data_IF_691611184002
#
_entry.id   IF_691611184002
#
_cell.length_a   1.000
_cell.length_b   1.000
_cell.length_c   1.000
_cell.angle_alpha   90.00
_cell.angle_beta   90.00
_cell.angle_gamma   90.00
#
_symmetry.space_group_name_H-M   'P 1'
#
loop_
_entity.id
_entity.type
_entity.pdbx_description
1 polymer ?
#
# COMPACT_ATOMS: atom_id res chain seq x y z
N UNK A 1 -4.96 9.66 -45.71
CA UNK A 1 -6.21 9.36 -44.76
C UNK A 1 -5.02 8.80 -43.49
N UNK A 2 -4.81 9.89 -42.88
CA UNK A 2 -3.70 8.98 -41.26
C UNK A 2 -4.79 8.69 -40.48
N UNK A 3 -4.57 7.01 -40.79
CA UNK A 3 -5.36 6.28 -39.31
C UNK A 3 -4.43 6.62 -38.32
N UNK A 4 -5.15 7.58 -37.25
CA UNK A 4 -5.04 7.63 -35.58
C UNK A 4 -4.94 6.41 -35.21
N UNK A 5 -4.17 5.35 -35.23
CA UNK A 5 -4.15 4.05 -34.81
C UNK A 5 -4.12 4.09 -33.32
N UNK A 6 -4.52 5.06 -32.34
CA UNK A 6 -3.72 5.10 -31.10
C UNK A 6 -5.39 5.15 -30.56
N UNK A 7 -6.62 5.79 -31.14
CA UNK A 7 -7.71 6.01 -30.96
C UNK A 7 -8.93 4.58 -31.27
N UNK A 8 -8.42 3.78 -32.23
CA UNK A 8 -9.34 2.34 -32.61
C UNK A 8 -8.90 1.16 -31.61
N UNK A 9 -7.86 1.68 -30.94
CA UNK A 9 -8.00 0.54 -29.25
C UNK A 9 -9.01 0.73 -28.15
N UNK A 10 -9.54 1.82 -27.65
CA UNK A 10 -10.54 1.74 -26.82
C UNK A 10 -12.07 1.76 -27.18
N UNK A 11 -12.31 1.28 -28.71
CA UNK A 11 -13.58 1.14 -28.73
C UNK A 11 -13.99 -0.88 -28.56
N UNK A 12 -12.69 -1.29 -28.27
CA UNK A 12 -12.94 -3.01 -28.10
C UNK A 12 -13.39 -3.28 -26.76
N UNK A 13 -14.57 -3.83 -26.14
CA UNK A 13 -15.09 -3.74 -24.40
C UNK A 13 -14.08 -4.89 -23.71
N UNK A 14 -13.83 -5.47 -24.48
CA UNK A 14 -12.65 -6.44 -23.88
C UNK A 14 -11.42 -6.32 -23.77
N UNK A 15 -11.06 -5.04 -24.40
CA UNK A 15 -9.88 -4.71 -24.03
C UNK A 15 -9.73 -3.63 -23.36
N UNK A 16 -10.85 -2.95 -23.06
CA UNK A 16 -11.06 -1.94 -21.66
C UNK A 16 -11.34 -3.13 -20.61
N UNK A 17 -11.91 -3.95 -20.70
CA UNK A 17 -12.19 -4.89 -19.16
C UNK A 17 -10.83 -5.33 -19.14
N UNK A 18 -9.75 -5.90 -19.78
CA UNK A 18 -8.17 -6.32 -19.72
C UNK A 18 -7.50 -5.27 -18.90
N UNK A 19 -7.81 -3.87 -19.67
CA UNK A 19 -6.82 -3.07 -19.22
C UNK A 19 -7.44 -2.33 -17.90
N UNK A 20 -8.50 -2.87 -17.62
CA UNK A 20 -9.52 -2.00 -15.69
C UNK A 20 -8.66 -3.25 -14.93
N UNK A 21 -8.67 -4.26 -15.50
CA UNK A 21 -8.41 -5.41 -14.35
C UNK A 21 -7.21 -5.36 -13.78
N UNK A 22 -6.03 -5.08 -15.06
CA UNK A 22 -4.47 -5.14 -14.36
C UNK A 22 -4.34 -3.76 -14.28
N UNK A 23 -4.64 -2.69 -14.33
CA UNK A 23 -5.04 -1.22 -13.03
C UNK A 23 -5.68 -1.52 -12.04
N UNK A 24 -6.90 -2.28 -11.81
CA UNK A 24 -7.32 -2.38 -10.50
C UNK A 24 -6.00 -3.26 -9.93
N UNK A 25 -5.75 -4.60 -9.97
CA UNK A 25 -4.57 -5.26 -9.53
C UNK A 25 -3.33 -4.57 -9.48
N UNK A 26 -2.95 -3.75 -10.47
CA UNK A 26 -1.20 -2.84 -10.10
C UNK A 26 -2.06 -1.69 -8.99
N UNK A 27 -3.04 -1.37 -8.75
CA UNK A 27 -3.85 -0.49 -7.65
C UNK A 27 -3.82 -0.59 -6.25
N UNK A 28 -4.35 -2.28 -5.87
CA UNK A 28 -4.68 -2.81 -4.57
C UNK A 28 -2.77 -3.49 -4.22
N UNK A 29 -2.20 -4.05 -5.20
CA UNK A 29 -1.05 -4.16 -4.77
C UNK A 29 -0.18 -2.89 -4.27
N UNK A 30 -0.24 -2.05 -4.94
CA UNK A 30 0.38 -0.59 -4.33
C UNK A 30 -0.23 -0.16 -2.66
N UNK A 31 -1.10 -0.41 -2.48
CA UNK A 31 -2.01 -0.32 -1.56
C UNK A 31 -1.61 -1.11 -0.35
N UNK A 32 -1.69 -2.33 -0.64
CA UNK A 32 -1.04 -3.08 0.30
C UNK A 32 0.10 -2.81 0.67
N UNK A 33 1.42 -3.25 -0.46
CA UNK A 33 2.95 -2.93 -0.16
C UNK A 33 3.00 -1.70 0.25
N UNK A 34 1.84 -0.26 0.48
CA UNK A 34 2.37 0.76 1.47
C UNK A 34 2.44 0.48 2.63
N UNK A 35 0.79 -0.16 3.08
CA UNK A 35 0.02 -0.28 4.15
C UNK A 35 0.80 -1.08 4.82
N UNK A 36 1.68 -2.00 4.66
CA UNK A 36 2.69 -3.04 4.57
C UNK A 36 3.99 -2.56 5.41
N UNK A 37 4.14 -1.97 4.20
CA UNK A 37 5.48 -0.64 5.00
C UNK A 37 5.69 -0.11 5.90
N UNK A 38 4.24 0.49 6.32
CA UNK A 38 3.86 1.31 7.50
C UNK A 38 4.27 0.71 8.80
N UNK A 39 3.12 -0.62 8.65
CA UNK A 39 2.99 -1.27 9.76
C UNK A 39 4.29 -2.05 10.33
N UNK A 40 5.21 -2.14 9.79
CA UNK A 40 6.37 -2.92 9.73
C UNK A 40 8.02 -1.93 9.98
N UNK A 41 7.54 -0.33 9.81
CA UNK A 41 8.13 0.75 9.92
C UNK A 41 7.62 1.03 11.00
N UNK A 42 6.52 1.22 11.51
CA UNK A 42 6.14 1.14 13.22
C UNK A 42 5.86 0.08 13.65
N UNK A 43 6.45 -1.07 13.95
CA UNK A 43 7.07 -2.57 14.77
C UNK A 43 8.03 -1.82 15.00
N UNK A 44 9.35 -1.54 13.82
CA UNK A 44 10.98 -1.59 13.42
C UNK A 44 10.62 -0.27 15.01
N UNK A 45 10.05 1.16 14.67
CA UNK A 45 10.25 1.97 15.69
C UNK A 45 9.74 1.64 16.88
N UNK A 46 8.91 0.88 17.35
CA UNK A 46 8.23 0.37 18.54
C UNK A 46 9.56 -0.63 19.26
N UNK A 47 9.86 -1.66 18.52
CA UNK A 47 11.33 -2.31 19.07
C UNK A 47 12.54 -1.19 19.77
N UNK A 48 12.73 -0.71 18.89
CA UNK A 48 13.71 0.56 18.95
C UNK A 48 13.58 0.97 20.10
N UNK A 49 12.14 1.82 20.41
CA UNK A 49 12.09 2.62 21.83
C UNK A 49 11.91 1.45 22.82
N UNK A 50 11.42 0.45 23.01
CA UNK A 50 11.42 -0.62 23.68
C UNK A 50 13.24 -1.07 24.61
N UNK A 51 13.82 -1.05 23.09
CA UNK A 51 15.28 -1.02 23.29
C UNK A 51 15.62 -0.19 24.19
N UNK A 52 15.41 1.00 24.05
CA UNK A 52 16.14 2.46 25.15
C UNK A 52 15.26 2.64 26.20
N UNK A 53 14.41 1.27 26.76
CA UNK A 53 13.60 1.36 28.22
C UNK A 53 12.78 2.12 28.26
N UNK A 54 11.96 2.77 26.83
CA UNK A 54 10.62 3.10 27.17
C UNK A 54 9.67 1.63 27.67
N UNK A 55 8.47 2.31 28.58
CA UNK A 55 7.54 1.40 28.64
C UNK A 55 6.61 1.05 27.41
N UNK A 56 5.56 -0.11 27.18
CA UNK A 56 4.89 -0.37 26.08
C UNK A 56 3.67 0.53 26.38
N UNK A 57 3.38 1.00 26.83
CA UNK A 57 2.60 2.73 26.88
C UNK A 57 2.63 3.27 26.44
N UNK A 58 3.80 3.81 26.89
CA UNK A 58 5.02 5.38 26.25
C UNK A 58 4.89 4.41 24.47
N UNK A 59 5.21 3.80 23.76
CA UNK A 59 5.85 3.12 22.50
C UNK A 59 4.44 3.19 22.20
N UNK A 60 3.32 2.55 22.38
CA UNK A 60 1.88 2.92 22.03
C UNK A 60 1.62 4.02 21.49
N UNK A 61 1.88 4.91 22.62
CA UNK A 61 0.87 6.26 22.84
C UNK A 61 2.01 6.93 21.09
N UNK A 62 3.54 6.72 21.38
CA UNK A 62 4.13 7.12 20.39
C UNK A 62 4.28 6.87 18.82
N UNK A 63 3.52 5.64 18.87
CA UNK A 63 3.40 4.62 17.58
C UNK A 63 2.12 4.80 16.63
N UNK A 64 1.14 5.04 17.76
CA UNK A 64 -0.28 4.67 17.10
C UNK A 64 -0.51 3.36 17.08
N UNK A 65 0.46 2.43 18.08
CA UNK A 65 0.19 0.88 17.91
C UNK A 65 -0.78 0.35 19.09
N UNK A 66 -1.71 -0.36 19.22
CA UNK A 66 -2.12 -1.30 20.27
C UNK A 66 -1.05 -1.71 21.13
N UNK A 67 -1.19 -1.72 22.54
CA UNK A 67 0.06 -2.72 23.19
C UNK A 67 -0.01 -4.14 22.77
N UNK A 68 -1.13 -4.42 22.44
CA UNK A 68 -0.81 -6.19 21.83
C UNK A 68 -0.36 -6.38 20.72
N UNK A 69 0.32 -5.05 19.40
CA UNK A 69 0.58 -4.93 18.67
C UNK A 69 2.19 -4.93 18.71
N UNK A 70 2.79 -4.51 19.90
CA UNK A 70 4.39 -4.01 20.52
C UNK A 70 4.84 -5.33 20.88
#
# INVERSE_FOLDING_TARGET
MIMRLSEERYDNPAYRDIKNSIDTAKEEGREEGRVEGIAKEKLATAKRLLGMGLTQEQVAKGTDLSIEDI
#
